data_IF_066389897732
#
_entry.id   IF_066389897732
#
_cell.length_a   1.000
_cell.length_b   1.000
_cell.length_c   1.000
_cell.angle_alpha   90.00
_cell.angle_beta   90.00
_cell.angle_gamma   90.00
#
_symmetry.space_group_name_H-M   'P 1'
#
loop_
_entity.id
_entity.type
_entity.pdbx_description
1 polymer ?
#
# COMPACT_ATOMS: atom_id res chain seq x y z
N UNK A 1 9.01 9.45 18.03
CA UNK A 1 9.58 8.80 17.19
C UNK A 1 9.95 7.57 17.19
N UNK A 2 10.75 7.43 18.51
CA UNK A 2 11.29 6.01 18.22
C UNK A 2 10.35 5.20 19.31
N UNK A 3 9.91 5.79 20.02
CA UNK A 3 8.52 5.44 21.36
C UNK A 3 7.81 4.10 19.94
N UNK A 4 6.94 5.09 18.86
CA UNK A 4 6.16 4.99 18.38
C UNK A 4 6.84 3.72 17.27
N UNK A 5 7.51 3.71 16.62
CA UNK A 5 8.37 2.82 16.03
C UNK A 5 8.53 1.27 16.27
N UNK A 6 8.85 1.42 17.82
CA UNK A 6 8.87 0.36 18.82
C UNK A 6 7.61 -0.51 18.57
N UNK A 7 6.55 0.40 19.27
CA UNK A 7 5.28 -0.12 19.46
C UNK A 7 4.50 -0.54 18.60
N UNK A 8 4.94 -0.15 17.09
CA UNK A 8 4.54 -0.30 15.56
C UNK A 8 4.92 -1.82 16.03
N UNK A 9 6.52 -1.93 16.00
CA UNK A 9 6.92 -3.37 15.39
C UNK A 9 6.38 -4.38 16.67
N UNK A 10 6.23 -4.04 17.83
CA UNK A 10 5.68 -5.18 18.70
C UNK A 10 4.24 -5.96 18.34
N UNK A 11 3.13 -4.54 18.16
CA UNK A 11 2.20 -4.91 17.05
C UNK A 11 1.75 -5.72 15.78
N UNK A 12 3.09 -5.40 14.97
CA UNK A 12 3.11 -6.31 13.75
C UNK A 12 3.60 -7.89 14.22
N UNK A 13 4.78 -8.22 15.49
CA UNK A 13 5.12 -9.40 15.79
C UNK A 13 3.31 -9.82 16.40
N UNK A 14 2.91 -9.13 17.40
CA UNK A 14 1.64 -9.78 17.57
C UNK A 14 0.44 -10.53 17.00
N UNK A 15 0.51 -9.67 15.72
CA UNK A 15 -0.53 -9.91 14.25
C UNK A 15 -0.06 -11.18 13.87
N UNK A 16 1.29 -11.24 13.84
CA UNK A 16 1.94 -12.09 12.97
C UNK A 16 1.79 -13.89 13.95
N UNK A 17 1.88 -13.48 15.29
CA UNK A 17 1.68 -15.07 15.71
C UNK A 17 0.44 -15.27 16.24
N UNK A 18 -0.46 -14.99 15.54
CA UNK A 18 -1.87 -15.41 15.04
C UNK A 18 -1.75 -15.93 13.83
N UNK A 19 -1.18 -15.91 13.12
CA UNK A 19 -1.08 -16.99 11.31
C UNK A 19 -0.57 -17.80 11.66
N UNK A 20 -0.01 -18.68 12.58
CA UNK A 20 0.38 -20.26 12.48
C UNK A 20 -0.42 -20.66 13.20
N UNK A 21 -1.11 -20.02 14.47
CA UNK A 21 -2.22 -20.48 14.55
C UNK A 21 -3.92 -21.12 13.74
N UNK A 22 -3.63 -20.25 12.55
CA UNK A 22 -4.74 -20.68 11.39
C UNK A 22 -5.96 -19.09 11.89
N UNK A 23 -5.54 -18.27 13.12
CA UNK A 23 -6.78 -17.23 13.72
C UNK A 23 -6.44 -15.88 12.60
N UNK A 24 -6.89 -16.30 11.24
CA UNK A 24 -7.00 -15.53 10.59
C UNK A 24 -7.55 -13.82 10.15
N UNK A 25 -8.68 -14.43 10.98
CA UNK A 25 -10.09 -13.36 11.02
C UNK A 25 -9.24 -12.18 12.07
N UNK A 26 -8.24 -12.62 13.04
CA UNK A 26 -8.14 -11.58 14.27
C UNK A 26 -6.86 -11.25 13.90
N UNK A 27 -5.94 -11.73 12.94
CA UNK A 27 -4.63 -11.26 12.56
C UNK A 27 -5.14 -10.27 11.52
N UNK A 28 -6.16 -10.42 10.45
CA UNK A 28 -5.89 -9.44 9.75
C UNK A 28 -7.21 -7.85 10.57
N UNK A 29 -7.69 -8.14 11.53
CA UNK A 29 -8.07 -6.69 12.75
C UNK A 29 -7.12 -6.25 13.08
N UNK A 30 -6.02 -6.94 13.72
CA UNK A 30 -4.44 -6.11 14.07
C UNK A 30 -4.03 -5.79 13.01
N UNK A 31 -3.67 -5.72 11.70
CA UNK A 31 -3.13 -5.80 10.74
C UNK A 31 -3.69 -4.35 10.09
N UNK A 32 -5.00 -4.38 10.33
CA UNK A 32 -6.31 -3.35 10.06
C UNK A 32 -5.74 -2.47 10.61
N UNK A 33 -6.06 -2.51 12.17
CA UNK A 33 -5.47 -1.22 13.19
C UNK A 33 -3.98 -0.38 12.58
N UNK A 34 -2.90 -1.53 12.30
CA UNK A 34 -1.85 -0.87 11.76
C UNK A 34 -1.65 0.04 10.34
N UNK A 35 -3.01 0.17 9.79
CA UNK A 35 -2.94 0.58 8.39
C UNK A 35 -3.73 1.58 8.39
N UNK A 36 -4.91 1.85 9.87
CA UNK A 36 -5.64 3.66 10.13
C UNK A 36 -4.53 4.35 10.81
N UNK A 37 -3.46 4.28 10.96
CA UNK A 37 -2.45 5.51 11.29
C UNK A 37 -1.87 6.43 10.27
N UNK A 38 -1.03 7.88 10.58
CA UNK A 38 -0.23 8.34 10.01
C UNK A 38 0.49 7.84 9.04
N UNK A 39 1.22 6.49 9.42
CA UNK A 39 2.07 5.77 8.65
C UNK A 39 1.77 4.46 7.80
N UNK A 40 2.04 5.01 6.82
CA UNK A 40 2.22 3.89 6.06
C UNK A 40 2.63 2.36 6.40
N UNK A 41 1.76 1.42 6.84
CA UNK A 41 2.21 0.27 7.38
C UNK A 41 2.44 -0.65 6.20
N UNK A 42 3.35 -0.96 5.08
CA UNK A 42 3.34 -1.50 4.01
C UNK A 42 3.83 -3.01 3.90
N UNK A 43 4.52 -3.45 5.46
CA UNK A 43 4.83 -4.71 6.12
C UNK A 43 2.79 -5.39 6.37
N UNK A 44 2.24 -4.43 6.85
CA UNK A 44 1.01 -4.69 7.23
C UNK A 44 0.19 -5.30 6.39
N UNK A 45 0.08 -4.27 5.23
CA UNK A 45 -0.91 -4.67 3.83
C UNK A 45 -0.40 -5.91 3.28
N UNK A 46 1.35 -5.93 3.08
CA UNK A 46 1.54 -7.08 2.70
C UNK A 46 1.35 -8.73 3.28
N UNK A 47 1.25 -8.71 4.65
CA UNK A 47 0.59 -9.80 5.36
C UNK A 47 -0.94 -9.87 5.26
N UNK A 48 -1.48 -9.03 5.02
CA UNK A 48 -3.18 -8.68 4.52
C UNK A 48 -3.12 -9.73 3.75
N UNK A 49 -2.81 -9.32 2.43
CA UNK A 49 -2.66 -9.73 1.01
C UNK A 49 -2.69 -10.93 1.51
N UNK A 50 -1.64 -11.23 1.93
CA UNK A 50 -0.77 -13.10 1.84
C UNK A 50 -2.11 -14.10 2.71
N UNK A 51 -2.61 -13.28 3.87
CA UNK A 51 -3.79 -13.66 4.26
C UNK A 51 -4.60 -14.31 3.31
N UNK A 52 -5.50 -13.36 2.77
CA UNK A 52 -6.50 -13.30 2.25
C UNK A 52 -6.34 -14.10 0.84
N UNK A 53 -5.12 -14.24 0.43
CA UNK A 53 -4.55 -14.86 -0.98
C UNK A 53 -4.84 -16.44 -0.63
N UNK A 54 -4.63 -16.92 0.60
CA UNK A 54 -4.18 -18.25 1.31
C UNK A 54 -5.80 -18.78 1.62
N UNK A 55 -6.88 -18.11 1.83
CA UNK A 55 -8.08 -17.98 2.23
C UNK A 55 -8.69 -18.03 0.57
N UNK A 56 -8.02 -17.81 -0.39
CA UNK A 56 -8.55 -17.52 -1.55
C UNK A 56 -10.13 -16.69 -1.52
N UNK A 57 -9.58 -15.59 -1.05
CA UNK A 57 -10.84 -14.38 -0.70
C UNK A 57 -10.32 -13.19 -1.54
N UNK A 58 -10.23 -13.75 -2.65
CA UNK A 58 -9.75 -12.50 -4.22
C UNK A 58 -10.21 -11.35 -4.17
N UNK A 59 -11.46 -11.34 -3.97
CA UNK A 59 -12.26 -9.69 -4.00
C UNK A 59 -11.83 -9.22 -2.77
N UNK A 60 -11.80 -9.48 -1.37
CA UNK A 60 -11.01 -8.66 -0.26
C UNK A 60 -9.48 -8.39 -0.33
N UNK A 61 -8.65 -9.44 -0.88
CA UNK A 61 -7.41 -9.12 -1.66
C UNK A 61 -7.15 -8.09 -2.47
N UNK A 62 -8.43 -8.00 -3.10
CA UNK A 62 -8.34 -6.84 -4.25
C UNK A 62 -8.69 -5.42 -3.51
N UNK A 63 -9.58 -5.20 -2.77
CA UNK A 63 -10.19 -4.10 -1.61
C UNK A 63 -9.13 -3.51 -1.48
N UNK A 64 -7.90 -4.63 -0.50
CA UNK A 64 -6.93 -4.41 0.34
C UNK A 64 -5.96 -3.81 -0.22
N UNK A 65 -5.51 -4.24 -1.88
CA UNK A 65 -4.51 -3.68 -2.73
C UNK A 65 -5.09 -2.63 -3.02
N UNK A 66 -5.96 -2.28 -3.30
CA UNK A 66 -6.58 -0.85 -3.87
C UNK A 66 -6.34 0.52 -2.53
N UNK A 67 -6.50 -0.19 -1.65
CA UNK A 67 -6.74 1.01 -0.32
C UNK A 67 -5.15 0.97 0.00
N UNK A 68 -4.04 -0.21 -0.57
CA UNK A 68 -2.75 0.28 -0.04
C UNK A 68 -2.38 1.08 -0.91
N UNK A 69 -2.58 1.19 -2.38
CA UNK A 69 -2.04 2.05 -3.16
C UNK A 69 -2.97 3.45 -3.36
N UNK A 70 -4.37 3.67 -2.69
CA UNK A 70 -4.64 4.55 -2.56
C UNK A 70 -3.95 5.36 -1.22
N UNK A 71 -3.53 4.88 -0.25
CA UNK A 71 -2.67 4.97 0.86
C UNK A 71 -0.99 6.02 0.79
N UNK A 72 -0.84 4.91 0.03
CA UNK A 72 0.84 5.75 -0.16
C UNK A 72 0.70 6.07 -1.71
N UNK A 73 -0.38 6.71 -2.14
CA UNK A 73 -0.69 8.13 -3.46
C UNK A 73 -1.28 9.25 -2.31
N UNK A 74 -1.79 8.47 -1.70
CA UNK A 74 -1.89 10.04 -0.61
C UNK A 74 -0.95 10.53 0.46
N UNK A 75 -0.40 9.16 0.83
CA UNK A 75 1.28 9.79 1.71
C UNK A 75 2.00 10.62 0.53
N UNK A 76 2.62 10.18 -0.52
CA UNK A 76 3.66 11.01 -1.75
C UNK A 76 2.59 12.42 -2.13
N UNK A 77 1.48 12.47 -2.15
CA UNK A 77 1.12 13.64 -2.13
C UNK A 77 1.03 15.08 -0.95
N UNK A 78 0.82 14.08 -0.03
CA UNK A 78 1.01 14.96 1.64
C UNK A 78 2.33 15.51 1.63
N UNK A 79 3.42 14.58 1.22
CA UNK A 79 4.55 14.53 1.40
C UNK A 79 5.14 15.96 0.38
N UNK A 80 4.49 15.66 -0.74
CA UNK A 80 4.78 16.72 -1.72
C UNK A 80 4.13 18.23 -1.38
N UNK A 81 2.91 18.23 -0.71
CA UNK A 81 2.46 19.31 -0.66
C UNK A 81 2.95 20.22 0.78
N UNK A 82 3.91 19.86 1.67
CA UNK A 82 4.83 20.18 2.46
C UNK A 82 6.12 20.54 2.34
N UNK A 83 6.17 19.85 1.09
CA UNK A 83 7.30 20.59 0.11
C UNK A 83 7.79 22.09 -0.46
N UNK A 84 6.01 22.47 -0.96
CA UNK A 84 5.53 23.18 -1.24
C UNK A 84 5.43 23.99 -0.92
N UNK A 85 4.65 24.05 0.93
CA UNK A 85 4.26 25.14 1.22
C UNK A 85 5.20 25.78 2.44
N UNK A 86 6.34 24.99 2.25
CA UNK A 86 7.87 25.77 2.58
C UNK A 86 8.66 26.54 2.11
N UNK A 87 8.52 26.48 0.26
CA UNK A 87 9.45 27.43 -0.34
C UNK A 87 8.63 27.25 -1.45
N UNK A 88 7.58 27.95 -2.01
CA UNK A 88 6.86 28.26 -3.35
C UNK A 88 7.77 28.14 -4.77
N UNK A 89 8.95 29.15 -4.63
CA UNK A 89 9.89 29.39 -5.43
C UNK A 89 10.56 28.57 -6.34
N UNK A 90 11.36 27.91 -5.08
CA UNK A 90 12.10 26.59 -5.21
C UNK A 90 11.70 25.33 -5.45
N UNK A 91 10.34 25.27 -4.83
CA UNK A 91 9.51 24.01 -4.97
C UNK A 91 9.13 24.02 -6.59
N UNK A 92 8.80 25.39 -7.49
CA UNK A 92 8.05 25.44 -8.35
C UNK A 92 9.27 25.25 -9.84
N UNK A 93 10.44 25.27 -9.36
CA UNK A 93 11.40 25.35 -10.26
C UNK A 93 12.48 23.85 -10.15
N UNK A 94 12.39 23.20 -8.85
CA UNK A 94 12.62 21.84 -8.38
C UNK A 94 11.38 21.18 -8.95
N UNK A 95 10.36 21.30 -9.73
CA UNK A 95 9.39 20.39 -10.35
C UNK A 95 9.64 20.58 -11.82
N UNK A 96 9.83 21.78 -11.76
CA UNK A 96 9.95 21.91 -13.51
C UNK A 96 11.33 21.53 -14.07
N UNK A 97 12.52 21.16 -13.03
CA UNK A 97 13.63 20.57 -13.49
C UNK A 97 13.28 18.80 -13.54
N UNK A 98 12.71 18.33 -12.28
CA UNK A 98 12.18 17.08 -11.98
C UNK A 98 11.29 16.69 -12.84
N UNK A 99 10.51 17.50 -13.55
CA UNK A 99 9.61 16.83 -14.89
C UNK A 99 10.64 17.05 -16.11
N UNK A 100 11.22 17.61 -16.13
CA UNK A 100 12.19 17.82 -17.48
C UNK A 100 13.32 16.67 -17.84
N UNK A 101 13.61 16.38 -15.90
CA UNK A 101 14.70 15.12 -16.29
C UNK A 101 14.07 13.98 -16.27
N UNK A 102 12.30 14.09 -16.27
CA UNK A 102 11.87 12.71 -16.60
C UNK A 102 11.57 12.14 -15.23
N UNK A 103 11.74 12.36 -14.21
CA UNK A 103 11.60 11.77 -12.99
C UNK A 103 10.76 12.15 -11.89
N UNK A 104 9.24 13.07 -12.21
CA UNK A 104 7.89 13.31 -12.36
C UNK A 104 7.09 12.99 -13.74
N UNK A 105 5.95 12.09 -13.63
CA UNK A 105 5.25 11.72 -14.69
C UNK A 105 4.26 13.30 -14.68
N UNK A 106 3.20 13.13 -15.90
CA UNK A 106 2.72 14.11 -16.24
C UNK A 106 1.63 14.89 -15.11
N UNK A 107 1.31 13.91 -14.36
CA UNK A 107 0.70 14.45 -12.74
C UNK A 107 1.46 14.42 -11.74
N UNK A 108 2.56 14.68 -12.13
CA UNK A 108 3.31 15.71 -11.04
C UNK A 108 4.35 14.19 -9.79
N UNK A 109 3.78 12.91 -10.22
CA UNK A 109 3.87 11.78 -9.28
C UNK A 109 5.39 11.57 -9.26
N UNK A 110 6.45 11.03 -8.58
CA UNK A 110 7.70 10.32 -8.83
C UNK A 110 7.24 9.49 -9.75
N UNK A 111 8.78 9.39 -10.84
CA UNK A 111 8.69 8.36 -11.97
C UNK A 111 9.60 7.11 -11.64
N UNK A 112 10.47 7.41 -10.59
CA UNK A 112 10.32 6.28 -9.81
C UNK A 112 9.08 5.89 -8.69
N UNK A 113 8.56 4.99 -8.90
CA UNK A 113 7.82 4.02 -8.43
C UNK A 113 8.55 3.74 -6.91
N UNK A 114 7.90 3.69 -5.48
CA UNK A 114 8.46 3.14 -4.72
C UNK A 114 8.40 1.59 -5.02
N UNK A 115 9.02 0.54 -5.01
CA UNK A 115 9.57 -0.75 -5.75
C UNK A 115 7.92 -0.93 -5.04
N UNK A 116 7.57 -1.00 -4.04
CA UNK A 116 6.12 -1.44 -2.76
C UNK A 116 5.03 -1.04 -4.11
N UNK A 117 5.37 -0.12 -4.57
CA UNK A 117 4.09 0.52 -5.32
C UNK A 117 3.90 -0.23 -6.76
N UNK A 118 4.53 -0.60 -7.40
CA UNK A 118 4.31 -1.21 -8.30
C UNK A 118 4.70 -3.04 -8.30
N UNK A 119 5.21 -3.38 -7.20
CA UNK A 119 4.85 -4.76 -6.73
C UNK A 119 3.30 -4.70 -5.86
N UNK A 120 2.93 -3.95 -5.53
CA UNK A 120 0.99 -4.29 -5.21
C UNK A 120 0.70 -3.19 -7.03
N UNK A 121 0.59 -3.14 -7.80
CA UNK A 121 0.08 -2.79 -8.94
C UNK A 121 0.52 -4.13 -9.89
N UNK A 122 1.11 -5.07 -9.67
CA UNK A 122 1.54 -5.84 -10.67
C UNK A 122 0.69 -7.20 -9.55
N UNK A 123 0.38 -6.84 -8.44
CA UNK A 123 -0.53 -7.99 -7.59
C UNK A 123 -1.82 -7.84 -8.00
N UNK A 124 -2.13 -7.00 -8.18
CA UNK A 124 -3.67 -6.15 -7.99
C UNK A 124 -4.29 -6.85 -10.15
N UNK A 125 -3.22 -6.58 -10.93
CA UNK A 125 -3.61 -7.46 -12.23
C UNK A 125 -3.37 -8.60 -12.03
N UNK A 126 -2.81 -9.36 -11.18
CA UNK A 126 -2.79 -11.11 -10.96
C UNK A 126 -3.78 -11.46 -10.39
N UNK A 127 -4.39 -11.08 -9.26
CA UNK A 127 -6.44 -11.11 -8.72
C UNK A 127 -7.29 -10.74 -9.52
N UNK A 128 -6.89 -9.27 -9.92
CA UNK A 128 -8.23 -9.27 -11.42
C UNK A 128 -8.12 -10.39 -12.33
N UNK A 129 -7.34 -10.69 -13.16
CA UNK A 129 -7.13 -11.97 -13.71
C UNK A 129 -7.58 -12.60 -12.89
N UNK A 130 -7.32 -13.55 -11.62
CA UNK A 130 -7.65 -14.50 -11.23
C UNK A 130 -9.75 -14.77 -10.36
N UNK A 131 -10.11 -13.51 -10.65
CA UNK A 131 -11.19 -13.03 -9.86
C UNK A 131 -12.02 -13.34 -11.49
N UNK A 132 -11.83 -12.81 -12.57
CA UNK A 132 -12.19 -12.77 -13.81
C UNK A 132 -12.46 -14.41 -14.17
N UNK A 133 -11.26 -15.06 -14.00
CA UNK A 133 -11.24 -16.64 -14.43
C UNK A 133 -12.39 -17.15 -13.58
N UNK A 134 -12.27 -17.18 -12.20
CA UNK A 134 -13.14 -17.52 -11.28
C UNK A 134 -14.52 -17.11 -11.45
N UNK A 135 -15.27 -16.71 -12.49
CA UNK A 135 -16.04 -15.66 -12.50
C UNK A 135 -16.61 -16.48 -13.87
N UNK A 136 -15.32 -16.53 -14.52
CA UNK A 136 -15.61 -17.18 -16.22
C UNK A 136 -16.30 -18.56 -15.89
N UNK A 137 -15.64 -19.27 -14.78
CA UNK A 137 -15.80 -20.91 -14.87
C UNK A 137 -17.27 -20.81 -13.95
N UNK A 138 -18.04 -20.08 -13.13
CA UNK A 138 -19.26 -20.34 -12.54
C UNK A 138 -20.39 -19.79 -13.83
N UNK A 139 -20.39 -19.46 -14.98
CA UNK A 139 -21.00 -19.52 -16.21
C UNK A 139 -21.21 -20.57 -17.61
N UNK A 140 -20.33 -21.37 -17.03
CA UNK A 140 -20.42 -22.61 -17.67
C UNK A 140 -20.56 -23.85 -17.20
#
# INVERSE_FOLDING_TARGET
>A
MAKEKIAIKTRLEEARKLEPAGNYADALKAYRALTRGRHLNAEAFSRMMVILRKQKKYAAELEVIQQAIAAAESAIASDQQVIDTHDRESAALSRKLAKSLGLLTDEGLPVYEEPQLAAWRKREATVEKRLASAQGTRKR
#
